data_IF_088416810939
#
_entry.id   IF_088416810939
#
_cell.length_a   1.000
_cell.length_b   1.000
_cell.length_c   1.000
_cell.angle_alpha   90.00
_cell.angle_beta   90.00
_cell.angle_gamma   90.00
#
_symmetry.space_group_name_H-M   'P 1'
#
loop_
_entity.id
_entity.type
_entity.pdbx_description
1 polymer ?
#
# COMPACT_ATOMS: atom_id res chain seq x y z
N UNK A 1 -28.81 -13.71 11.79
CA UNK A 1 -30.11 -13.36 10.23
C UNK A 1 -29.51 -13.16 9.31
N UNK A 2 -29.99 -13.28 8.17
CA UNK A 2 -29.84 -11.94 6.85
C UNK A 2 -30.21 -11.10 6.75
N UNK A 3 -30.39 -10.19 6.38
CA UNK A 3 -31.46 -8.99 6.31
C UNK A 3 -30.99 -8.62 4.54
N UNK A 4 -32.39 -8.09 3.68
CA UNK A 4 -31.93 -7.39 2.51
C UNK A 4 -31.88 -5.82 2.33
N UNK A 5 -31.22 -5.70 1.79
CA UNK A 5 -31.16 -4.29 1.83
C UNK A 5 -31.03 -3.69 0.23
N UNK A 6 -31.64 -2.83 -0.20
CA UNK A 6 -31.67 -1.80 -1.33
C UNK A 6 -30.82 -0.95 -1.75
N UNK A 7 -29.63 -0.91 -2.98
CA UNK A 7 -29.06 0.18 -3.05
C UNK A 7 -30.23 1.54 -3.59
N UNK A 8 -29.55 2.74 -2.89
CA UNK A 8 -29.89 4.06 -2.49
C UNK A 8 -29.94 4.71 -4.01
N UNK A 9 -28.83 4.02 -4.61
CA UNK A 9 -28.42 5.18 -6.22
C UNK A 9 -28.72 4.30 -7.42
N UNK A 10 -28.98 2.57 -7.25
CA UNK A 10 -29.32 2.12 -8.57
C UNK A 10 -30.67 0.77 -8.56
N UNK A 11 -31.02 0.74 -6.73
CA UNK A 11 -32.24 0.09 -6.89
C UNK A 11 -32.03 -1.68 -6.25
N UNK A 12 -30.57 -1.78 -6.55
CA UNK A 12 -30.42 -3.35 -6.75
C UNK A 12 -30.01 -3.78 -5.06
N UNK A 13 -31.30 -4.71 -5.09
CA UNK A 13 -31.06 -5.66 -3.53
C UNK A 13 -29.83 -6.32 -3.16
N UNK A 14 -29.43 -6.07 -2.16
CA UNK A 14 -28.31 -7.24 -1.39
C UNK A 14 -28.42 -7.70 -0.59
N UNK A 15 -27.94 -9.26 -0.06
CA UNK A 15 -28.56 -9.57 1.11
C UNK A 15 -26.97 -9.67 1.84
N UNK A 16 -27.84 -9.18 3.61
CA UNK A 16 -25.87 -8.81 4.23
C UNK A 16 -26.75 -9.24 5.58
N UNK A 17 -25.42 -9.53 6.14
CA UNK A 17 -25.78 -10.18 7.77
C UNK A 17 -26.17 -8.56 8.40
N UNK A 18 -26.84 -8.91 9.37
CA UNK A 18 -27.84 -7.81 10.32
C UNK A 18 -26.65 -6.75 10.90
N UNK A 19 -25.44 -7.30 11.47
CA UNK A 19 -24.69 -6.40 11.82
C UNK A 19 -23.66 -5.79 11.07
N UNK A 20 -23.91 -5.70 10.21
CA UNK A 20 -22.84 -4.54 8.88
C UNK A 20 -22.92 -3.05 8.95
N UNK A 21 -22.34 -3.03 9.82
CA UNK A 21 -22.16 -1.25 9.74
C UNK A 21 -22.26 -0.39 8.04
N UNK A 22 -21.65 -0.98 7.01
CA UNK A 22 -21.68 -0.34 5.94
C UNK A 22 -21.47 -1.28 4.85
N UNK A 23 -22.01 -1.45 4.14
CA UNK A 23 -22.44 -1.94 2.65
C UNK A 23 -22.11 -1.16 1.29
N UNK A 24 -21.57 -1.94 0.55
CA UNK A 24 -20.35 -1.42 -0.79
C UNK A 24 -21.81 -1.93 -1.57
N UNK A 25 -22.02 -1.50 -3.12
CA UNK A 25 -23.26 -1.86 -3.95
C UNK A 25 -22.72 -2.41 -5.10
N UNK A 26 -22.73 -3.51 -5.19
CA UNK A 26 -22.00 -4.66 -6.35
C UNK A 26 -22.24 -4.32 -7.75
N UNK A 27 -23.03 -2.87 -8.43
CA UNK A 27 -23.34 -2.52 -9.32
C UNK A 27 -23.24 -0.92 -9.49
N UNK A 28 -23.08 0.06 -8.45
CA UNK A 28 -22.59 1.03 -8.74
C UNK A 28 -21.62 1.52 -8.17
N UNK A 29 -20.77 0.68 -6.98
CA UNK A 29 -20.32 0.81 -5.89
C UNK A 29 -20.22 1.73 -5.18
N UNK A 30 -21.06 2.33 -5.12
CA UNK A 30 -21.85 3.32 -3.68
C UNK A 30 -21.52 2.12 -2.35
N UNK A 31 -21.01 3.31 -1.43
CA UNK A 31 -21.42 2.38 -0.34
C UNK A 31 -22.32 3.07 0.96
N UNK A 32 -23.03 2.79 1.36
CA UNK A 32 -24.11 3.14 2.86
C UNK A 32 -24.55 2.39 3.77
N UNK A 33 -24.94 3.27 4.69
CA UNK A 33 -25.31 2.47 5.94
C UNK A 33 -26.86 2.14 6.03
N UNK A 34 -26.96 0.97 5.66
CA UNK A 34 -28.66 -0.14 6.29
C UNK A 34 -29.40 0.54 7.15
N UNK A 35 -28.87 0.84 8.32
CA UNK A 35 -29.88 1.12 9.35
C UNK A 35 -29.64 2.71 9.30
N UNK A 36 -29.54 3.67 8.71
CA UNK A 36 -29.91 5.10 9.09
C UNK A 36 -31.29 5.32 7.96
N UNK A 37 -31.54 4.52 7.10
CA UNK A 37 -32.93 5.07 5.95
C UNK A 37 -34.10 4.37 6.80
N UNK A 38 -34.37 4.03 7.55
CA UNK A 38 -35.44 3.17 8.29
C UNK A 38 -35.95 4.50 9.60
N UNK A 39 -35.52 5.48 9.65
CA UNK A 39 -36.01 6.71 10.80
C UNK A 39 -36.39 7.98 9.98
N UNK A 40 -37.05 8.25 8.67
CA UNK A 40 -37.19 9.76 7.85
C UNK A 40 -38.53 10.07 7.52
N UNK A 41 -39.73 9.61 8.54
CA UNK A 41 -40.41 10.07 8.32
C UNK A 41 -40.79 10.79 9.71
N UNK A 42 -40.77 12.58 9.24
CA UNK A 42 -40.91 13.31 9.51
C UNK A 42 -41.77 13.75 11.35
N UNK A 43 -41.21 14.89 11.78
CA UNK A 43 -41.04 16.25 11.93
C UNK A 43 -40.01 16.62 12.78
N UNK A 44 -39.73 17.94 12.33
CA UNK A 44 -38.38 18.89 12.56
C UNK A 44 -39.60 19.24 14.53
N UNK A 45 -38.27 19.08 15.42
CA UNK A 45 -37.83 20.53 16.20
C UNK A 45 -36.40 20.35 16.98
N UNK A 46 -36.09 21.90 16.45
CA UNK A 46 -34.52 22.55 17.08
C UNK A 46 -33.66 22.06 17.99
N UNK A 47 -32.77 21.79 17.73
CA UNK A 47 -31.92 21.71 18.35
C UNK A 47 -30.49 22.90 18.15
N UNK A 48 -31.13 23.42 17.26
CA UNK A 48 -30.40 24.88 16.53
C UNK A 48 -30.15 26.07 17.99
N UNK A 49 -30.58 26.08 19.11
CA UNK A 49 -30.88 26.83 20.59
C UNK A 49 -29.81 26.68 21.47
N UNK A 50 -28.59 25.89 21.32
CA UNK A 50 -27.39 25.91 22.15
C UNK A 50 -26.06 26.21 20.88
N UNK A 51 -25.34 26.92 21.36
CA UNK A 51 -24.14 27.24 20.25
C UNK A 51 -24.19 28.28 19.55
N UNK A 52 -24.98 29.45 19.57
CA UNK A 52 -24.55 30.54 19.32
C UNK A 52 -23.37 31.14 19.50
N UNK A 53 -22.27 31.12 18.61
CA UNK A 53 -20.98 32.16 18.91
C UNK A 53 -20.02 32.17 18.03
N UNK A 54 -19.73 32.47 16.80
CA UNK A 54 -18.94 33.42 16.06
C UNK A 54 -20.05 33.83 14.86
N UNK A 55 -19.95 35.24 14.59
CA UNK A 55 -20.61 35.56 13.29
C UNK A 55 -18.81 35.83 12.45
N UNK A 56 -19.76 35.68 10.61
CA UNK A 56 -19.50 36.30 9.88
C UNK A 56 -20.13 36.12 8.56
N UNK A 57 -20.39 36.93 7.52
CA UNK A 57 -21.11 36.90 6.76
C UNK A 57 -21.14 36.56 5.26
N UNK A 58 -21.50 36.32 4.41
CA UNK A 58 -21.27 36.43 3.05
C UNK A 58 -21.75 35.79 1.93
N UNK A 59 -22.81 36.29 1.36
CA UNK A 59 -23.80 36.00 0.11
C UNK A 59 -23.70 34.92 -0.04
N UNK A 60 -24.18 34.01 -1.03
CA UNK A 60 -25.88 33.87 -1.35
C UNK A 60 -25.94 33.51 -2.92
N UNK A 61 -26.50 32.95 -3.35
CA UNK A 61 -27.66 33.19 -4.69
C UNK A 61 -28.07 31.55 -5.12
N UNK A 62 -29.37 31.11 -4.62
CA UNK A 62 -29.70 29.98 -5.43
C UNK A 62 -30.15 30.63 -6.80
N UNK A 63 -30.15 29.70 -8.12
CA UNK A 63 -31.75 29.79 -9.02
C UNK A 63 -31.65 28.61 -9.61
N UNK A 64 -33.06 27.74 -9.68
CA UNK A 64 -33.62 27.05 -10.36
C UNK A 64 -33.67 27.15 -11.80
N UNK A 65 -33.57 26.08 -12.76
CA UNK A 65 -34.42 25.65 -13.49
C UNK A 65 -34.01 24.16 -14.79
N UNK A 66 -34.84 23.33 -14.11
CA UNK A 66 -35.04 22.61 -15.42
C UNK A 66 -35.49 23.04 -16.60
N UNK A 67 -35.29 22.75 -17.72
CA UNK A 67 -36.25 22.11 -18.58
C UNK A 67 -35.14 21.47 -19.92
N UNK A 68 -35.67 20.38 -20.03
CA UNK A 68 -35.80 19.26 -21.41
C UNK A 68 -35.97 20.33 -22.55
N UNK A 69 -35.63 19.85 -23.76
CA UNK A 69 -36.08 18.90 -25.09
C UNK A 69 -35.04 19.32 -26.14
N UNK A 70 -35.20 18.12 -27.08
CA UNK A 70 -35.63 17.88 -28.53
C UNK A 70 -33.74 18.48 -29.83
N UNK A 71 -33.43 17.24 -29.82
CA UNK A 71 -33.42 17.50 -31.29
C UNK A 71 -33.48 18.38 -32.09
N UNK A 72 -31.91 18.73 -33.34
CA UNK A 72 -32.47 18.38 -34.44
C UNK A 72 -31.14 19.03 -35.20
N UNK A 73 -30.08 18.14 -35.75
CA UNK A 73 -30.73 17.93 -37.22
C UNK A 73 -29.48 19.01 -37.73
N UNK A 74 -28.61 18.15 -39.02
CA UNK A 74 -27.56 18.82 -39.66
C UNK A 74 -26.38 18.24 -39.56
N UNK A 75 -26.29 17.43 -41.07
CA UNK A 75 -25.18 17.41 -41.49
C UNK A 75 -24.17 18.27 -41.50
N UNK A 76 -23.12 16.97 -41.12
CA UNK A 76 -21.38 17.60 -41.71
C UNK A 76 -20.72 16.66 -41.33
N UNK A 77 -20.73 15.29 -41.08
CA UNK A 77 -20.55 14.42 -40.14
C UNK A 77 -19.43 13.42 -41.54
N UNK A 78 -19.26 14.14 -42.60
CA UNK A 78 -18.19 13.55 -43.61
C UNK A 78 -16.77 13.72 -43.91
N UNK A 79 -16.90 15.80 -44.15
CA UNK A 79 -15.82 16.09 -44.15
C UNK A 79 -14.65 16.12 -42.78
N UNK A 80 -15.42 15.71 -41.58
CA UNK A 80 -14.39 15.88 -40.65
C UNK A 80 -13.93 14.36 -40.19
N UNK A 81 -14.44 13.35 -40.79
CA UNK A 81 -14.21 11.98 -40.76
C UNK A 81 -13.14 12.07 -41.61
N UNK A 82 -12.58 12.22 -43.03
CA UNK A 82 -11.96 12.21 -43.94
C UNK A 82 -10.64 13.26 -43.42
N UNK A 83 -10.75 13.90 -42.91
CA UNK A 83 -9.91 15.34 -42.29
C UNK A 83 -8.95 14.21 -41.08
N UNK A 84 -9.70 13.61 -40.25
CA UNK A 84 -9.28 12.42 -39.44
C UNK A 84 -8.70 11.58 -39.38
N UNK A 85 -8.81 10.62 -41.07
CA UNK A 85 -7.87 10.09 -40.96
C UNK A 85 -6.59 10.45 -42.13
N UNK A 86 -7.02 11.15 -42.73
CA UNK A 86 -5.90 11.95 -43.68
C UNK A 86 -4.82 12.10 -42.34
N UNK A 87 -5.15 12.88 -41.37
CA UNK A 87 -4.15 12.99 -40.18
C UNK A 87 -3.73 12.00 -39.19
N UNK A 88 -4.28 11.10 -39.16
CA UNK A 88 -3.97 9.89 -38.17
C UNK A 88 -3.00 8.76 -39.13
N UNK A 89 -2.86 8.65 -40.65
CA UNK A 89 -2.19 8.41 -41.48
C UNK A 89 -1.15 9.29 -41.25
N UNK A 90 -1.25 10.42 -41.66
CA UNK A 90 0.15 11.48 -41.63
C UNK A 90 0.78 11.18 -40.86
N UNK A 91 0.33 11.04 -39.13
CA UNK A 91 0.96 11.16 -37.69
C UNK A 91 1.59 9.34 -38.29
N UNK A 92 0.68 8.84 -38.54
CA UNK A 92 1.25 7.07 -38.42
C UNK A 92 2.68 6.96 -39.61
N UNK A 93 2.44 7.63 -40.32
CA UNK A 93 3.58 7.70 -41.17
C UNK A 93 4.95 8.56 -40.72
N UNK A 94 4.53 9.49 -40.24
CA UNK A 94 5.57 10.29 -39.39
C UNK A 94 6.11 9.46 -38.39
N UNK A 95 5.53 8.94 -37.60
CA UNK A 95 5.76 7.79 -36.77
C UNK A 95 6.70 6.63 -37.28
N UNK A 96 6.31 6.09 -38.36
CA UNK A 96 7.04 4.88 -38.92
C UNK A 96 8.03 5.56 -39.59
N UNK A 97 8.48 6.64 -40.04
CA UNK A 97 9.69 7.51 -41.00
C UNK A 97 10.68 8.05 -39.73
N UNK A 98 9.92 8.33 -38.25
CA UNK A 98 10.56 8.31 -37.07
C UNK A 98 11.65 7.20 -36.91
N UNK A 99 10.72 6.16 -36.52
CA UNK A 99 11.12 4.67 -36.72
C UNK A 99 11.67 4.22 -37.49
N UNK A 100 12.09 4.38 -38.91
CA UNK A 100 12.81 4.16 -39.78
C UNK A 100 14.18 4.28 -39.53
N UNK A 101 14.22 5.55 -39.12
CA UNK A 101 15.50 6.69 -38.55
C UNK A 101 15.95 6.01 -37.69
N UNK A 102 15.34 5.70 -36.81
CA UNK A 102 15.96 5.03 -35.27
C UNK A 102 17.28 4.25 -35.76
N UNK A 103 18.75 4.44 -35.90
CA UNK A 103 19.67 3.93 -35.59
C UNK A 103 19.77 2.61 -35.34
N UNK A 104 19.68 1.63 -36.06
CA UNK A 104 19.63 0.03 -35.63
C UNK A 104 20.20 0.24 -33.75
N UNK A 105 19.48 -0.10 -32.93
CA UNK A 105 20.15 -0.60 -31.59
C UNK A 105 20.93 -1.05 -31.76
N UNK A 106 22.30 -0.76 -30.68
CA UNK A 106 23.36 -1.84 -30.78
C UNK A 106 23.23 -3.16 -30.86
N UNK A 107 23.22 -4.28 -31.53
CA UNK A 107 22.99 -5.31 -31.54
C UNK A 107 23.18 -6.10 -30.07
N UNK A 108 22.24 -6.11 -29.50
CA UNK A 108 22.82 -7.11 -27.97
C UNK A 108 22.82 -8.44 -28.33
N UNK A 109 23.41 -8.64 -28.57
CA UNK A 109 24.81 -10.26 -28.69
C UNK A 109 23.49 -10.92 -28.06
N UNK A 110 23.16 -12.17 -29.03
CA UNK A 110 22.07 -13.07 -28.51
C UNK A 110 22.37 -13.21 -26.41
N UNK A 111 21.76 -12.97 -26.30
CA UNK A 111 21.99 -13.61 -24.77
C UNK A 111 21.97 -14.76 -24.74
N UNK A 112 23.33 -16.04 -24.61
CA UNK A 112 23.29 -17.36 -24.76
C UNK A 112 22.33 -17.80 -23.66
N UNK A 113 21.71 -18.49 -23.52
CA UNK A 113 20.72 -19.35 -22.11
C UNK A 113 21.87 -19.36 -21.42
N UNK A 114 22.41 -18.91 -20.84
CA UNK A 114 23.41 -18.79 -19.92
C UNK A 114 22.39 -19.86 -18.71
N UNK A 115 22.96 -20.71 -18.16
CA UNK A 115 22.00 -21.59 -17.28
C UNK A 115 21.74 -20.45 -16.46
N UNK A 116 20.37 -20.16 -15.58
CA UNK A 116 20.10 -20.20 -14.57
C UNK A 116 20.37 -20.83 -13.24
N UNK A 117 22.21 -19.84 -13.40
CA UNK A 117 22.69 -20.58 -12.07
C UNK A 117 22.02 -20.44 -10.99
N UNK A 118 21.36 -21.31 -9.84
CA UNK A 118 20.80 -21.00 -8.82
C UNK A 118 21.38 -20.00 -8.20
N UNK A 119 21.65 -19.01 -7.61
CA UNK A 119 22.41 -17.89 -6.95
C UNK A 119 23.19 -18.75 -5.80
N UNK A 120 24.67 -18.15 -6.26
CA UNK A 120 25.92 -19.19 -5.92
C UNK A 120 25.78 -18.75 -4.17
N UNK A 121 25.65 -19.62 -3.58
CA UNK A 121 25.64 -20.24 -2.14
C UNK A 121 26.84 -18.98 -1.29
N UNK A 122 26.55 -17.96 -1.66
CA UNK A 122 27.63 -16.65 -1.40
C UNK A 122 26.91 -16.20 0.48
N UNK A 123 27.37 -17.59 0.95
CA UNK A 123 26.51 -18.12 2.45
C UNK A 123 26.84 -17.26 3.56
N UNK A 124 28.25 -16.65 2.80
CA UNK A 124 28.87 -16.01 4.21
C UNK A 124 28.64 -14.39 4.23
N UNK A 125 27.45 -13.43 4.72
CA UNK A 125 27.55 -12.14 5.15
C UNK A 125 28.10 -12.36 6.36
N UNK A 126 29.72 -11.41 6.10
CA UNK A 126 30.27 -10.93 7.30
C UNK A 126 29.35 -10.05 7.78
N UNK A 127 28.81 -10.12 9.30
CA UNK A 127 27.93 -9.21 9.89
C UNK A 127 29.17 -8.49 10.47
N UNK A 128 29.23 -7.02 10.44
CA UNK A 128 29.61 -6.05 10.93
C UNK A 128 28.72 -5.47 12.22
N UNK A 129 28.82 -5.49 13.73
CA UNK A 129 28.08 -4.94 14.48
C UNK A 129 28.24 -3.49 14.13
N UNK A 130 26.59 -3.46 14.22
CA UNK A 130 26.00 -2.08 13.47
C UNK A 130 26.35 -0.87 14.64
N UNK A 131 27.24 0.52 14.12
CA UNK A 131 27.13 1.47 15.06
C UNK A 131 25.94 1.85 15.74
N UNK A 132 26.53 1.85 17.17
CA UNK A 132 25.39 2.62 18.03
C UNK A 132 25.62 3.60 19.35
N UNK A 133 24.80 4.13 19.38
CA UNK A 133 24.11 5.39 20.51
C UNK A 133 23.50 4.47 21.38
N UNK A 134 24.28 5.04 22.70
CA UNK A 134 23.39 4.24 23.60
C UNK A 134 22.30 5.39 24.00
N UNK A 135 20.77 4.84 24.00
CA UNK A 135 19.62 5.71 24.10
C UNK A 135 19.52 6.24 25.70
N UNK A 136 19.11 7.24 26.15
CA UNK A 136 18.98 8.12 27.32
C UNK A 136 17.56 7.00 28.01
N UNK A 137 18.01 6.05 28.25
CA UNK A 137 16.86 4.82 29.04
C UNK A 137 17.43 4.30 29.84
N UNK A 138 16.34 3.54 30.98
CA UNK A 138 17.32 2.42 31.57
C UNK A 138 17.73 1.43 30.67
N UNK A 139 18.57 0.85 30.96
CA UNK A 139 19.30 -0.44 30.12
C UNK A 139 18.19 -1.76 30.09
N UNK A 140 17.27 -1.79 31.29
CA UNK A 140 16.48 -3.22 31.76
C UNK A 140 15.21 -2.57 30.47
N UNK A 141 14.71 -1.36 30.67
CA UNK A 141 13.73 -0.87 29.27
C UNK A 141 13.88 -0.99 27.90
N UNK A 142 15.45 -0.70 27.55
CA UNK A 142 15.91 -0.98 26.28
C UNK A 142 15.72 -2.56 25.74
N UNK A 143 16.33 -3.46 26.42
CA UNK A 143 16.17 -4.57 26.51
C UNK A 143 15.07 -5.66 26.31
N UNK A 144 14.15 -4.86 26.92
CA UNK A 144 12.97 -4.69 26.74
C UNK A 144 12.13 -4.82 25.17
N UNK A 145 11.95 -3.33 24.78
CA UNK A 145 12.05 -3.23 23.54
C UNK A 145 12.76 -3.85 22.82
N UNK A 146 13.94 -4.16 22.80
CA UNK A 146 14.88 -4.84 22.10
C UNK A 146 13.81 -6.06 21.49
N UNK A 147 13.52 -6.82 23.27
CA UNK A 147 13.34 -8.49 23.04
C UNK A 147 12.03 -8.37 22.09
N UNK A 148 10.94 -7.32 22.24
CA UNK A 148 9.66 -7.11 21.80
C UNK A 148 10.05 -6.65 20.04
N UNK A 149 10.49 -5.85 19.59
CA UNK A 149 11.07 -5.77 18.36
C UNK A 149 11.67 -7.32 17.68
N UNK A 150 12.77 -7.72 18.69
CA UNK A 150 12.92 -9.30 18.19
C UNK A 150 12.10 -10.37 17.80
N UNK A 151 10.48 -10.19 18.72
CA UNK A 151 9.94 -11.02 18.31
C UNK A 151 9.10 -10.71 17.16
N UNK A 152 9.04 -9.46 16.68
CA UNK A 152 8.59 -8.91 15.49
C UNK A 152 9.50 -9.23 14.46
N UNK A 153 10.53 -9.32 14.69
CA UNK A 153 11.47 -9.27 13.89
C UNK A 153 11.84 -11.39 13.13
N UNK A 154 11.09 -11.79 13.88
CA UNK A 154 11.11 -13.33 13.92
C UNK A 154 9.94 -13.88 13.14
N UNK A 155 9.05 -13.05 12.79
CA UNK A 155 7.31 -13.36 12.47
C UNK A 155 7.42 -12.25 10.71
N UNK A 156 8.20 -11.21 10.95
CA UNK A 156 8.56 -10.51 9.66
C UNK A 156 9.36 -10.77 8.96
N UNK A 157 10.54 -9.58 9.24
CA UNK A 157 11.84 -9.85 8.49
C UNK A 157 13.01 -10.92 8.58
N UNK A 158 12.95 -11.48 9.16
CA UNK A 158 13.12 -12.89 9.48
C UNK A 158 12.83 -14.06 9.07
N UNK A 159 11.51 -13.86 8.80
CA UNK A 159 10.89 -15.01 7.55
C UNK A 159 11.23 -15.83 6.82
N UNK A 160 12.27 -17.00 6.80
CA UNK A 160 12.51 -17.17 5.29
C UNK A 160 11.19 -17.48 4.41
N UNK A 161 11.46 -16.85 3.18
CA UNK A 161 10.56 -17.04 2.11
C UNK A 161 11.31 -18.39 0.89
N UNK A 162 9.57 -18.91 0.58
CA UNK A 162 10.05 -19.97 -0.29
C UNK A 162 9.80 -19.29 -1.53
N UNK A 163 9.17 -18.30 -1.86
CA UNK A 163 9.03 -17.37 -3.01
C UNK A 163 10.22 -17.23 -3.97
N UNK A 164 10.12 -17.51 -5.27
CA UNK A 164 11.09 -16.73 -6.24
C UNK A 164 10.29 -15.47 -6.63
N UNK A 165 11.29 -14.58 -7.62
CA UNK A 165 11.38 -13.87 -8.67
C UNK A 165 10.66 -13.07 -7.89
N UNK A 166 9.32 -11.72 -8.83
CA UNK A 166 8.61 -10.61 -8.51
C UNK A 166 8.22 -10.83 -6.99
N UNK A 167 7.51 -11.72 -6.63
CA UNK A 167 6.29 -12.18 -6.28
C UNK A 167 7.37 -12.30 -4.26
N UNK A 168 8.49 -12.67 -4.95
CA UNK A 168 9.47 -12.65 -3.60
C UNK A 168 9.48 -11.43 -3.14
N UNK A 169 10.11 -10.49 -4.25
CA UNK A 169 10.45 -9.37 -3.97
C UNK A 169 9.26 -8.33 -3.23
N UNK A 170 7.81 -8.28 -3.51
CA UNK A 170 6.63 -8.07 -3.03
C UNK A 170 6.71 -8.30 -1.22
N UNK A 171 6.60 -9.79 -1.52
CA UNK A 171 6.45 -10.04 0.13
C UNK A 171 7.80 -9.69 1.19
N UNK A 172 9.02 -9.59 0.52
CA UNK A 172 10.39 -9.46 1.13
C UNK A 172 9.88 -7.93 1.45
N UNK A 173 9.48 -6.79 0.72
CA UNK A 173 9.08 -5.61 1.26
C UNK A 173 7.31 -5.30 2.22
N UNK A 174 6.80 -6.14 1.55
CA UNK A 174 5.56 -6.01 2.64
C UNK A 174 5.96 -6.89 4.21
N UNK A 175 7.29 -7.41 4.25
CA UNK A 175 7.56 -8.11 5.75
C UNK A 175 8.10 -7.00 6.36
N UNK A 176 9.15 -5.95 5.42
CA UNK A 176 9.74 -4.90 6.03
C UNK A 176 8.94 -3.67 6.32
N UNK A 177 7.49 -3.61 5.51
CA UNK A 177 7.10 -2.86 5.66
C UNK A 177 6.31 -2.97 7.28
N UNK A 178 5.87 -4.04 7.45
CA UNK A 178 5.32 -4.89 9.09
C UNK A 178 6.21 -4.40 10.12
N UNK A 179 7.49 -4.54 9.90
CA UNK A 179 8.54 -4.43 11.07
C UNK A 179 9.11 -2.98 11.15
N UNK A 180 8.61 -2.10 9.86
CA UNK A 180 8.70 -0.12 10.22
C UNK A 180 7.51 -0.14 10.44
N UNK A 181 6.51 -0.58 10.71
CA UNK A 181 4.90 0.14 11.46
C UNK A 181 5.17 -0.34 12.82
N UNK A 182 6.12 -1.57 13.21
CA UNK A 182 6.17 -1.79 14.91
C UNK A 182 7.14 -0.82 15.36
N UNK A 183 8.35 -0.46 14.68
CA UNK A 183 9.31 0.55 14.94
C UNK A 183 8.41 1.78 15.19
N UNK A 184 7.33 2.46 14.65
CA UNK A 184 6.61 3.57 14.63
C UNK A 184 6.30 3.22 16.25
N UNK A 185 5.30 2.02 16.04
CA UNK A 185 4.46 1.95 16.83
C UNK A 185 5.32 1.98 18.67
N UNK A 186 6.22 1.52 18.42
CA UNK A 186 6.64 1.04 19.98
C UNK A 186 7.84 2.84 20.01
N UNK A 187 8.34 3.40 19.18
CA UNK A 187 8.60 4.94 19.61
C UNK A 187 7.05 5.72 19.86
N UNK A 188 6.08 5.58 19.63
CA UNK A 188 5.45 6.29 19.83
C UNK A 188 5.21 5.29 21.20
N UNK A 189 4.53 4.25 21.70
CA UNK A 189 4.12 3.79 23.04
C UNK A 189 5.42 4.28 24.31
N UNK A 190 6.69 4.65 23.48
CA UNK A 190 7.78 5.14 24.48
C UNK A 190 7.91 6.20 24.46
N UNK A 191 7.66 7.18 24.20
CA UNK A 191 7.72 8.84 23.80
C UNK A 191 9.09 9.00 23.27
N UNK A 192 10.15 7.85 22.28
CA UNK A 192 11.10 8.24 21.89
C UNK A 192 11.23 8.43 20.24
N UNK A 193 11.91 8.77 19.71
CA UNK A 193 12.17 9.29 18.05
C UNK A 193 12.30 7.75 17.89
N UNK A 194 12.02 7.41 16.23
CA UNK A 194 12.07 5.98 15.48
C UNK A 194 13.21 5.46 15.51
N UNK A 195 14.21 6.68 15.17
CA UNK A 195 15.52 6.51 15.38
C UNK A 195 16.24 5.75 16.73
N UNK A 196 15.95 6.46 17.71
CA UNK A 196 16.90 5.77 19.03
C UNK A 196 15.83 4.36 19.38
N UNK A 197 14.83 3.97 18.57
CA UNK A 197 14.31 2.40 18.40
C UNK A 197 15.39 1.53 17.51
N UNK A 198 15.80 2.26 16.63
CA UNK A 198 16.43 1.64 15.45
C UNK A 198 18.04 1.49 16.59
N UNK A 199 18.27 2.98 17.20
CA UNK A 199 19.73 2.35 17.95
C UNK A 199 19.39 1.05 19.20
N UNK A 200 18.60 1.09 19.77
CA UNK A 200 18.33 0.00 20.47
C UNK A 200 18.17 -1.44 20.28
N UNK A 201 17.66 -1.47 18.51
CA UNK A 201 17.75 -2.76 18.17
C UNK A 201 19.56 -2.93 17.27
N UNK A 202 19.86 -1.74 16.99
CA UNK A 202 21.42 -2.16 16.58
C UNK A 202 22.29 -2.31 18.06
N UNK A 203 22.13 -1.48 19.49
CA UNK A 203 22.58 -2.27 20.83
C UNK A 203 22.41 -3.43 21.28
N UNK A 204 21.59 -3.67 20.82
CA UNK A 204 21.06 -5.31 21.02
C UNK A 204 21.37 -6.58 20.39
N UNK A 205 21.32 -6.07 19.28
CA UNK A 205 22.10 -7.19 18.22
C UNK A 205 23.89 -7.23 18.39
N UNK A 206 24.47 -5.57 18.90
CA UNK A 206 26.32 -5.50 18.99
C UNK A 206 26.02 -6.15 20.66
N UNK A 207 25.56 -6.21 21.50
CA UNK A 207 25.35 -7.01 22.66
C UNK A 207 25.08 -8.57 22.53
N UNK A 208 24.22 -9.09 21.88
CA UNK A 208 23.32 -10.12 21.55
C UNK A 208 22.67 -10.32 23.03
N UNK A 209 22.04 -9.36 23.45
CA UNK A 209 21.18 -9.30 24.26
C UNK A 209 19.74 -11.21 24.06
N UNK A 210 19.35 -11.30 22.72
CA UNK A 210 18.80 -12.38 22.44
C UNK A 210 20.22 -13.34 21.91
N UNK A 211 20.62 -15.01 22.70
CA UNK A 211 20.84 -16.04 22.33
C UNK A 211 20.28 -16.86 21.53
N UNK A 212 19.04 -16.44 21.38
CA UNK A 212 18.79 -17.55 20.24
C UNK A 212 19.06 -17.55 18.43
N UNK A 213 19.27 -18.75 18.05
CA UNK A 213 19.51 -18.86 17.04
C UNK A 213 18.48 -17.86 15.72
N UNK A 214 19.42 -17.19 14.57
CA UNK A 214 19.03 -16.53 14.12
C UNK A 214 18.08 -17.14 12.28
N UNK A 215 17.58 -16.66 11.69
CA UNK A 215 16.89 -17.68 10.72
C UNK A 215 18.15 -17.59 9.84
N UNK A 216 17.56 -18.39 8.78
CA UNK A 216 18.40 -18.62 7.21
C UNK A 216 17.72 -17.90 6.22
N UNK A 217 16.76 -16.12 7.01
CA UNK A 217 16.08 -15.34 6.29
C UNK A 217 17.13 -14.87 5.17
N UNK A 218 16.97 -14.92 3.75
CA UNK A 218 17.21 -14.13 2.75
C UNK A 218 16.61 -13.10 2.59
N UNK A 219 17.10 -11.52 2.21
CA UNK A 219 16.34 -10.77 1.16
C UNK A 219 17.31 -9.85 0.43
N UNK A 220 16.91 -9.35 -0.71
CA UNK A 220 17.61 -9.29 -2.18
C UNK A 220 18.62 -10.34 -2.52
N UNK A 221 18.15 -11.36 -1.78
CA UNK A 221 19.38 -12.67 -2.62
C UNK A 221 20.37 -12.38 -1.55
N UNK A 222 20.37 -11.86 -0.41
CA UNK A 222 21.49 -12.21 0.73
C UNK A 222 21.18 -12.42 1.57
N UNK A 223 21.71 -13.18 2.81
CA UNK A 223 21.29 -13.70 4.27
C UNK A 223 21.35 -12.58 4.72
N UNK A 224 20.14 -12.65 6.06
CA UNK A 224 19.98 -11.42 6.82
C UNK A 224 21.54 -11.33 7.92
N UNK A 225 21.66 -12.35 8.10
CA UNK A 225 22.72 -13.05 9.78
C UNK A 225 23.64 -14.35 8.90
N UNK A 226 24.74 -14.02 9.71
CA UNK A 226 25.97 -14.70 9.38
C UNK A 226 25.10 -16.40 9.60
N UNK A 227 26.02 -17.48 8.98
CA UNK A 227 25.66 -19.13 9.04
C UNK A 227 25.80 -19.24 10.34
N UNK A 228 26.80 -18.77 11.10
CA UNK A 228 27.12 -19.33 12.59
C UNK A 228 25.93 -18.55 13.35
N UNK A 229 24.52 -17.96 13.41
CA UNK A 229 24.06 -17.36 13.86
C UNK A 229 22.90 -18.22 13.82
N UNK A 230 22.66 -19.15 12.60
CA UNK A 230 21.66 -20.00 12.31
C UNK A 230 22.08 -20.88 12.58
N UNK A 231 23.41 -21.71 13.80
CA UNK A 231 23.43 -23.35 14.22
C UNK A 231 22.03 -23.38 15.18
N UNK A 232 21.45 -24.27 14.91
CA UNK A 232 20.33 -24.94 15.30
C UNK A 232 18.95 -23.71 15.60
N UNK A 233 18.73 -23.09 14.33
CA UNK A 233 17.95 -22.79 13.76
C UNK A 233 16.33 -24.15 13.29
N UNK A 234 15.51 -24.13 13.81
CA UNK A 234 14.43 -25.10 13.36
C UNK A 234 13.16 -23.77 12.98
N UNK A 235 12.84 -24.58 11.55
CA UNK A 235 11.36 -23.68 10.88
C UNK A 235 10.31 -23.20 11.60
#
# INVERSE_FOLDING_TARGET
MIRSVTCPKCGKTSNVPEHIASVRCSKCGKVWNPGEDAAAAEPKVDLAAKMAGYENEGGGKSKKKRKKSKSSGGSNKVAAIVASVIFVVALAGVGIYLWLQRDPAPQVAAVQDEPEEEPADDDDVVWVAPDYREVNMPEADRKRIYMDMRSTAITSIEKPLLLIGPARVAMEKTLQDVYDREIRTQAALHDVPEDDIRQIINEGDAKRWDTRPRSNAKRNGKRLYPKSWSEGWKP
#
